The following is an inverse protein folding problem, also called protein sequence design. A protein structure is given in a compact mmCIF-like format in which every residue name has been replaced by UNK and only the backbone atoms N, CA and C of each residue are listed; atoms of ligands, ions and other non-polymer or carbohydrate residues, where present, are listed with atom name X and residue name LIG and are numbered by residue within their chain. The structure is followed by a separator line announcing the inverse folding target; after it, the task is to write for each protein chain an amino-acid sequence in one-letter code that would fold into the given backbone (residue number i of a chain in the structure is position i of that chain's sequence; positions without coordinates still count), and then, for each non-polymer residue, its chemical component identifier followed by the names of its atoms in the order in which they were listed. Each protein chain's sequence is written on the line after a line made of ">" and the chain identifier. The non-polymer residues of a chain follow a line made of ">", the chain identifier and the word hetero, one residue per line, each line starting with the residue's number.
data_IF_663396920278
#
_entry.id   IF_663396920278
#
_cell.length_a   1.000
_cell.length_b   1.000
_cell.length_c   1.000
_cell.angle_alpha   90.00
_cell.angle_beta   90.00
_cell.angle_gamma   90.00
#
_symmetry.space_group_name_H-M   'P 1'
#
loop_
_entity.id
_entity.type
_entity.pdbx_description
1 polymer ?
#
# COMPACT_ATOMS: atom_id res chain seq x y z
N UNK A 1 24.38 5.01 16.99
CA UNK A 1 23.23 5.32 16.52
C UNK A 1 22.02 5.00 18.09
N UNK A 2 21.48 5.81 18.67
CA UNK A 2 20.55 5.35 19.76
C UNK A 2 18.99 4.79 19.02
N UNK A 3 18.61 4.01 20.26
CA UNK A 3 17.19 3.26 19.87
C UNK A 3 15.81 4.19 19.37
N UNK A 4 16.25 5.68 19.82
CA UNK A 4 14.77 6.41 19.27
C UNK A 4 15.43 7.55 17.95
N UNK A 5 16.73 7.09 17.69
CA UNK A 5 16.87 7.75 16.13
C UNK A 5 16.66 6.44 15.18
N UNK A 6 16.66 5.38 15.15
CA UNK A 6 16.24 4.64 14.49
C UNK A 6 14.57 4.24 14.16
N UNK A 7 13.88 4.36 15.69
CA UNK A 7 12.79 4.49 15.54
C UNK A 7 11.80 5.69 15.04
N UNK A 8 12.68 7.03 15.30
CA UNK A 8 12.33 8.14 14.18
C UNK A 8 12.16 7.91 12.49
N UNK A 9 13.55 7.46 12.26
CA UNK A 9 13.69 7.12 10.74
C UNK A 9 12.62 6.24 10.43
N UNK A 10 11.94 5.04 10.92
CA UNK A 10 11.22 4.21 10.75
C UNK A 10 9.37 4.66 10.05
N UNK A 11 9.41 5.73 11.35
CA UNK A 11 8.15 6.77 10.94
C UNK A 11 7.96 7.32 9.45
N UNK A 12 9.42 8.24 9.67
CA UNK A 12 9.42 9.11 8.51
C UNK A 12 9.34 8.12 6.91
N UNK A 13 9.87 6.65 7.01
CA UNK A 13 9.63 5.97 5.97
C UNK A 13 8.10 5.69 5.33
N UNK A 14 7.24 5.46 6.46
CA UNK A 14 5.70 5.51 6.47
C UNK A 14 4.80 6.00 6.55
N UNK A 15 4.89 7.46 6.90
CA UNK A 15 4.66 9.04 6.87
C UNK A 15 4.88 9.31 5.11
N UNK A 16 5.77 8.69 4.29
CA UNK A 16 5.99 9.56 2.72
C UNK A 16 4.76 9.09 2.21
N UNK A 17 4.05 10.49 1.60
CA UNK A 17 3.12 10.20 0.39
C UNK A 17 3.35 10.29 -1.04
N UNK A 18 3.40 8.64 -1.09
CA UNK A 18 3.66 8.34 -2.87
C UNK A 18 2.59 8.79 -3.50
N UNK A 19 2.92 9.18 -4.86
CA UNK A 19 2.28 9.65 -6.11
C UNK A 19 2.78 8.99 -6.99
N UNK A 20 1.76 7.85 -7.72
CA UNK A 20 2.70 7.07 -8.39
C UNK A 20 1.19 7.22 -9.75
N UNK A 21 1.58 7.07 -10.99
CA UNK A 21 0.64 6.58 -11.69
C UNK A 21 0.62 5.47 -12.39
N UNK A 22 -0.94 4.64 -12.19
CA UNK A 22 -1.45 3.41 -11.90
C UNK A 22 -0.75 2.83 -13.55
N UNK A 23 -1.17 3.37 -14.29
CA UNK A 23 -0.56 2.80 -15.78
C UNK A 23 0.97 2.23 -16.11
N UNK A 24 1.52 3.60 -15.51
CA UNK A 24 2.87 3.69 -15.53
C UNK A 24 3.50 2.28 -14.32
N UNK A 25 2.76 2.31 -13.28
CA UNK A 25 3.09 1.07 -12.05
C UNK A 25 3.05 -0.18 -12.94
N UNK A 26 1.72 -0.25 -13.60
CA UNK A 26 1.46 -1.82 -14.01
C UNK A 26 2.17 -1.46 -15.63
N UNK A 27 2.34 -1.03 -15.93
CA UNK A 27 3.47 -1.22 -16.91
C UNK A 27 5.04 -1.33 -16.97
N UNK A 28 5.37 -0.86 -16.12
CA UNK A 28 6.93 -0.97 -15.51
C UNK A 28 7.16 -1.68 -15.33
N UNK A 29 8.45 -2.54 -15.62
CA UNK A 29 9.56 -3.58 -14.99
C UNK A 29 9.63 -3.37 -13.38
N UNK A 30 10.07 -1.89 -13.08
CA UNK A 30 10.86 -1.40 -12.45
C UNK A 30 9.77 -0.65 -11.15
N UNK A 31 9.18 -0.86 -10.04
CA UNK A 31 8.53 0.19 -9.37
C UNK A 31 10.29 0.64 -8.54
N UNK A 32 9.91 1.97 -8.64
CA UNK A 32 10.91 2.54 -7.77
C UNK A 32 11.40 2.43 -6.32
N UNK A 33 10.41 2.13 -5.61
CA UNK A 33 10.05 2.65 -4.81
C UNK A 33 9.18 0.85 -4.38
N UNK A 34 9.52 0.41 -2.79
CA UNK A 34 9.31 -1.06 -2.63
C UNK A 34 7.41 -1.21 -2.02
N UNK A 35 6.98 -0.29 -1.59
CA UNK A 35 5.95 0.02 -1.36
C UNK A 35 4.87 0.08 -2.49
N UNK A 36 5.53 0.42 -3.82
CA UNK A 36 4.76 0.45 -4.99
C UNK A 36 5.28 -1.00 -5.87
N UNK A 37 6.11 -1.82 -5.56
CA UNK A 37 6.47 -3.11 -5.89
C UNK A 37 5.26 -3.71 -5.45
N UNK A 38 5.34 -3.98 -3.96
CA UNK A 38 4.43 -4.68 -3.30
C UNK A 38 3.09 -3.94 -3.48
N UNK A 39 2.31 -3.25 -3.88
CA UNK A 39 1.12 -3.04 -4.01
C UNK A 39 0.98 -3.67 -5.25
N UNK A 40 1.85 -3.66 -6.10
CA UNK A 40 1.40 -3.79 -7.63
C UNK A 40 1.75 -5.31 -7.55
N UNK A 41 2.29 -6.03 -6.97
CA UNK A 41 2.19 -7.60 -6.66
C UNK A 41 0.87 -7.80 -6.42
N UNK A 42 0.55 -7.30 -5.19
CA UNK A 42 -0.67 -7.26 -4.63
C UNK A 42 -2.35 -6.96 -5.64
N UNK A 43 -1.90 -6.12 -6.09
CA UNK A 43 -3.08 -5.95 -7.01
C UNK A 43 -3.10 -6.66 -8.06
N UNK A 44 -1.79 -7.07 -8.78
CA UNK A 44 -2.30 -8.72 -9.86
C UNK A 44 -2.20 -9.40 -9.33
N UNK A 45 -2.53 -10.26 -7.93
CA UNK A 45 -2.67 -11.56 -7.31
C UNK A 45 -4.20 -11.48 -7.07
N UNK A 46 -4.80 -10.23 -6.33
CA UNK A 46 -5.76 -9.94 -5.91
C UNK A 46 -7.22 -9.55 -6.63
N UNK A 47 -6.63 -9.13 -7.92
CA UNK A 47 -7.73 -8.29 -8.63
C UNK A 47 -7.54 -8.35 -10.18
N UNK A 48 -8.76 -7.87 -11.14
CA UNK A 48 -8.37 -8.07 -12.51
C UNK A 48 -7.87 -7.01 -13.20
N UNK A 49 -6.96 -6.25 -12.50
CA UNK A 49 -5.94 -4.79 -13.10
C UNK A 49 -4.95 -5.28 -13.54
N UNK A 50 -5.08 -6.24 -14.30
CA UNK A 50 -3.47 -6.87 -14.66
C UNK A 50 -3.50 -6.81 -16.52
N UNK A 51 -4.71 -5.75 -16.94
CA UNK A 51 -4.77 -5.20 -18.25
C UNK A 51 -4.19 -4.07 -18.66
N UNK A 52 -3.33 -3.35 -19.96
CA UNK A 52 -2.99 -2.13 -20.43
C UNK A 52 -3.96 -1.08 -19.91
N UNK A 53 -3.56 0.41 -19.38
CA UNK A 53 -4.32 1.41 -19.45
C UNK A 53 -4.41 1.77 -20.93
N UNK A 54 -6.55 1.73 -21.27
CA UNK A 54 -7.10 2.63 -20.01
C UNK A 54 -7.80 1.22 -19.53
N UNK A 55 -8.48 1.47 -18.08
CA UNK A 55 -8.92 0.68 -17.25
C UNK A 55 -10.52 0.95 -17.88
N UNK A 56 -11.03 -0.11 -18.19
CA UNK A 56 -12.54 -0.23 -18.94
C UNK A 56 -13.06 -1.30 -17.92
N UNK A 57 -14.55 -1.17 -17.90
CA UNK A 57 -15.68 -1.99 -16.92
C UNK A 57 -15.37 -1.91 -15.45
N UNK A 58 -15.83 -2.78 -14.72
CA UNK A 58 -15.65 -3.24 -13.53
C UNK A 58 -14.33 -3.63 -12.67
N UNK A 59 -13.66 -3.07 -12.01
CA UNK A 59 -13.01 -3.44 -10.79
C UNK A 59 -13.31 -3.99 -9.72
N UNK A 60 -12.27 -5.25 -9.40
CA UNK A 60 -12.90 -5.73 -8.24
C UNK A 60 -11.24 -6.73 -7.91
N UNK A 61 -11.68 -6.46 -6.04
CA UNK A 61 -10.80 -7.21 -5.42
C UNK A 61 -10.87 -8.37 -4.84
N UNK A 62 -10.98 -9.26 -4.53
CA UNK A 62 -11.32 -10.59 -3.69
C UNK A 62 -10.01 -11.27 -3.25
N UNK A 63 -10.63 -11.36 -2.00
CA UNK A 63 -10.04 -12.41 -0.89
C UNK A 63 -8.11 -12.19 -1.06
N UNK A 64 -8.17 -10.56 -0.69
CA UNK A 64 -6.82 -9.68 -0.16
C UNK A 64 -6.17 -10.33 0.66
N UNK A 65 -5.00 -11.01 0.91
CA UNK A 65 -4.42 -11.37 2.05
C UNK A 65 -2.46 -10.79 1.68
N UNK A 66 -2.47 -9.81 3.08
CA UNK A 66 -1.26 -9.10 3.38
C UNK A 66 -0.01 -10.06 4.21
N UNK A 67 0.11 -10.92 3.88
CA UNK A 67 1.34 -11.38 4.57
C UNK A 67 2.44 -10.54 5.51
N UNK A 68 2.59 -10.79 6.22
CA UNK A 68 3.61 -9.47 6.92
C UNK A 68 5.01 -10.15 6.27
N UNK A 69 5.06 -11.29 5.75
CA UNK A 69 6.48 -11.15 4.58
C UNK A 69 6.48 -9.96 3.28
N UNK A 70 5.39 -9.79 2.87
CA UNK A 70 5.26 -8.53 2.17
C UNK A 70 5.53 -7.43 2.94
N UNK A 71 5.38 -7.11 4.47
CA UNK A 71 5.46 -5.87 4.76
C UNK A 71 7.23 -6.22 4.80
N UNK A 72 8.13 -5.06 4.92
CA UNK A 72 9.16 -5.16 4.83
C UNK A 72 10.00 -4.86 6.37
N UNK A 73 8.92 -3.73 6.34
CA UNK A 73 9.33 -3.33 8.24
C UNK A 73 8.08 -3.51 9.11
N UNK A 74 7.56 -4.23 9.93
CA UNK A 74 6.55 -4.28 10.67
C UNK A 74 6.45 -2.94 11.36
N UNK A 75 5.33 -2.07 11.26
CA UNK A 75 5.14 -0.68 11.88
C UNK A 75 4.77 -0.88 13.15
N UNK A 76 5.27 -0.11 14.48
CA UNK A 76 4.81 -0.05 15.84
C UNK A 76 3.54 -0.61 16.18
N UNK A 77 3.15 -0.52 17.51
CA UNK A 77 2.19 -0.93 18.13
C UNK A 77 0.94 0.58 18.07
N UNK A 78 0.44 0.33 17.51
CA UNK A 78 -0.64 1.76 17.05
C UNK A 78 -1.60 1.55 16.17
N UNK A 79 -2.45 2.97 16.39
CA UNK A 79 -3.69 3.36 14.74
C UNK A 79 -3.28 3.81 13.83
N UNK A 80 -3.46 2.97 12.86
CA UNK A 80 -2.88 3.70 11.37
C UNK A 80 -4.26 4.23 10.97
N UNK A 81 -3.89 4.91 9.67
CA UNK A 81 -4.56 5.65 8.89
C UNK A 81 -4.38 5.20 7.52
N UNK A 82 -4.67 4.99 6.30
CA UNK A 82 -3.91 4.89 5.46
C UNK A 82 -4.69 5.38 4.20
N UNK A 83 -4.42 6.53 3.74
CA UNK A 83 -5.34 6.90 2.60
C UNK A 83 -4.62 7.01 1.48
N UNK A 84 -5.83 6.79 0.24
CA UNK A 84 -5.35 6.83 -1.08
C UNK A 84 -6.52 7.29 -1.65
N UNK A 85 -5.78 8.01 -2.50
CA UNK A 85 -6.58 9.39 -3.21
C UNK A 85 -6.15 9.01 -4.95
N UNK A 86 -7.53 8.33 -5.25
CA UNK A 86 -7.42 8.27 -7.00
C UNK A 86 -7.59 9.61 -7.57
N UNK A 87 -6.82 9.91 -8.44
CA UNK A 87 -7.09 11.34 -9.40
C UNK A 87 -6.74 10.54 -10.68
N UNK A 88 -7.55 11.57 -11.15
CA UNK A 88 -7.77 11.26 -12.78
C UNK A 88 -6.34 11.76 -13.87
N UNK A 89 -5.85 11.20 -14.32
CA UNK A 89 -4.47 11.60 -14.53
C UNK A 89 -4.21 12.97 -15.39
N UNK A 90 -5.29 13.24 -16.42
CA UNK A 90 -5.21 14.33 -17.09
C UNK A 90 -5.52 15.73 -16.60
N UNK A 91 -6.87 15.53 -15.96
CA UNK A 91 -7.49 16.49 -15.63
C UNK A 91 -7.37 16.86 -14.06
N UNK A 92 -6.64 16.18 -13.37
CA UNK A 92 -6.07 15.51 -11.76
C UNK A 92 -7.50 15.70 -10.73
N UNK A 93 -8.58 15.67 -11.80
CA UNK A 93 -9.95 15.16 -10.91
C UNK A 93 -10.43 14.31 -9.62
N UNK A 94 -10.55 14.55 -8.83
CA UNK A 94 -10.28 13.30 -7.80
C UNK A 94 -11.31 12.43 -8.25
N UNK A 95 -11.35 10.98 -8.55
CA UNK A 95 -12.32 10.16 -9.36
C UNK A 95 -12.67 9.52 -7.83
N UNK A 96 -11.73 9.26 -7.18
CA UNK A 96 -12.05 8.40 -5.45
C UNK A 96 -11.02 8.30 -4.09
N UNK A 97 -11.68 8.33 -3.36
CA UNK A 97 -10.92 8.55 -1.60
C UNK A 97 -11.25 6.83 -1.15
N UNK A 98 -10.39 6.33 -0.58
CA UNK A 98 -10.41 5.64 0.41
C UNK A 98 -9.79 5.62 1.90
N UNK A 99 -9.89 5.64 2.62
CA UNK A 99 -9.53 5.52 3.99
C UNK A 99 -9.62 4.27 4.35
N UNK A 100 -8.45 3.62 5.40
CA UNK A 100 -8.24 2.59 6.09
C UNK A 100 -7.65 2.93 7.06
N UNK A 101 -8.37 2.33 8.15
CA UNK A 101 -8.13 2.60 10.04
C UNK A 101 -8.00 1.13 10.30
N UNK A 102 -7.10 1.22 10.88
CA UNK A 102 -6.36 -0.42 11.14
C UNK A 102 -5.32 -0.30 12.68
N UNK A 103 -5.64 -1.18 13.85
CA UNK A 103 -4.83 -1.26 14.94
C UNK A 103 -3.65 -2.84 14.95
N UNK A 104 -2.57 -1.99 15.31
CA UNK A 104 -1.88 -3.05 15.22
C UNK A 104 -1.78 -3.14 16.35
N UNK A 105 -1.44 -4.61 17.53
CA UNK A 105 -1.66 -5.02 18.99
C UNK A 105 -0.95 -6.21 18.39
N UNK A 106 -0.02 -6.17 19.67
CA UNK A 106 0.77 -7.21 20.04
C UNK A 106 0.09 -8.63 20.75
N UNK A 107 0.44 -9.76 19.65
CA UNK A 107 -0.48 -11.10 19.96
C UNK A 107 0.06 -11.42 21.26
N UNK A 108 -1.10 -11.27 22.27
CA UNK A 108 -0.51 -12.47 23.94
C UNK A 108 -1.04 -13.79 23.15
N UNK A 109 0.44 -14.34 22.84
CA UNK A 109 0.13 -15.88 23.05
C UNK A 109 -1.04 -16.35 24.15
N UNK A 110 -2.09 -17.01 23.50
CA UNK A 110 -3.20 -17.82 24.96
C UNK A 110 -2.43 -18.95 24.70
N UNK A 111 -1.26 -18.89 26.00
CA UNK A 111 -1.26 -20.67 26.06
C UNK A 111 -1.95 -21.23 27.12
N UNK A 112 -2.82 -22.15 26.28
CA UNK A 112 -4.17 -23.13 26.75
C UNK A 112 -3.37 -24.26 26.94
#
# INVERSE_FOLDING_TARGET
>A
MTQTQLSTLLIIMLLSSVRANVCDMMESKAGINLYLAIFKRVLKDYSNINHSCPFSGHLWIRDLYLDSAMVPVAPPVGVYRLSYHFNEATTKDLIAKMYFQGEIRELKSSNA
#
